data_IF_197813058944
#
_entry.id   IF_197813058944
#
_cell.length_a   1.000
_cell.length_b   1.000
_cell.length_c   1.000
_cell.angle_alpha   90.00
_cell.angle_beta   90.00
_cell.angle_gamma   90.00
#
_symmetry.space_group_name_H-M   'P 1'
#
loop_
_entity.id
_entity.type
_entity.pdbx_description
1 polymer ?
#
# COMPACT_ATOMS: atom_id res chain seq x y z
N UNK A 1 -23.80 -18.70 19.40
CA UNK A 1 -22.72 -16.90 18.97
C UNK A 1 -21.99 -16.28 19.60
N UNK A 2 -21.16 -15.76 18.57
CA UNK A 2 -19.91 -15.37 19.13
C UNK A 2 -19.54 -13.61 18.97
N UNK A 3 -19.35 -13.17 19.85
CA UNK A 3 -19.16 -11.51 19.74
C UNK A 3 -17.89 -11.29 20.34
N UNK A 4 -17.18 -10.44 19.04
CA UNK A 4 -16.04 -9.88 19.42
C UNK A 4 -16.65 -8.45 20.43
N UNK A 5 -15.85 -8.62 22.08
CA UNK A 5 -15.85 -7.38 22.37
C UNK A 5 -14.85 -6.45 22.65
N UNK A 6 -14.13 -6.67 22.32
CA UNK A 6 -12.39 -5.76 22.44
C UNK A 6 -11.38 -6.51 21.64
N UNK A 7 -10.40 -5.47 21.29
CA UNK A 7 -8.80 -5.96 21.31
C UNK A 7 -7.45 -4.93 21.62
N UNK A 8 -6.65 -5.93 21.71
CA UNK A 8 -5.72 -4.75 21.97
C UNK A 8 -4.48 -5.51 20.95
N UNK A 9 -3.53 -4.85 20.25
CA UNK A 9 -3.01 -4.77 19.42
C UNK A 9 -1.65 -4.51 19.68
N UNK A 10 -0.42 -4.92 20.19
CA UNK A 10 1.13 -4.24 20.40
C UNK A 10 2.20 -4.71 19.65
N UNK A 11 3.16 -4.09 19.84
CA UNK A 11 4.54 -4.69 18.83
C UNK A 11 5.72 -4.55 19.49
N UNK A 12 6.04 -5.99 20.05
CA UNK A 12 7.68 -6.25 20.91
C UNK A 12 8.58 -6.65 20.18
N UNK A 13 9.69 -5.46 19.92
CA UNK A 13 10.32 -6.06 18.61
C UNK A 13 10.37 -6.33 17.16
N UNK A 14 10.20 -7.82 16.96
CA UNK A 14 9.85 -8.16 15.69
C UNK A 14 8.74 -8.65 15.59
N UNK A 15 7.97 -9.13 16.99
CA UNK A 15 6.86 -9.80 16.53
C UNK A 15 5.61 -8.82 17.07
N UNK A 16 4.13 -9.29 16.67
CA UNK A 16 2.96 -8.27 16.99
C UNK A 16 2.15 -9.51 17.84
N UNK A 17 2.08 -8.64 19.21
CA UNK A 17 0.81 -9.41 19.71
C UNK A 17 -0.38 -8.80 19.86
N UNK A 18 -1.49 -9.82 19.63
CA UNK A 18 -2.68 -9.66 19.59
C UNK A 18 -3.31 -10.48 20.94
N UNK A 19 -4.12 -9.85 21.33
CA UNK A 19 -5.06 -9.96 22.53
C UNK A 19 -6.80 -9.88 22.16
N UNK A 20 -7.47 -11.08 22.24
CA UNK A 20 -8.77 -10.74 21.54
C UNK A 20 -9.77 -10.89 22.37
N UNK A 21 -10.30 -10.08 22.87
CA UNK A 21 -11.79 -10.89 24.04
C UNK A 21 -13.13 -10.54 23.31
N UNK A 22 -13.44 -11.96 23.65
CA UNK A 22 -15.06 -11.94 22.96
C UNK A 22 -15.92 -12.69 24.20
N UNK A 23 -17.08 -12.22 23.58
CA UNK A 23 -17.65 -13.17 24.44
C UNK A 23 -18.53 -14.22 23.64
N UNK A 24 -18.36 -15.32 24.11
CA UNK A 24 -19.31 -17.22 23.58
C UNK A 24 -20.92 -16.73 24.48
N UNK A 25 -21.64 -17.04 23.90
CA UNK A 25 -22.90 -17.14 23.68
C UNK A 25 -24.03 -18.75 23.65
N UNK A 26 -23.02 -19.55 23.14
CA UNK A 26 -23.79 -20.93 23.58
C UNK A 26 -23.90 -21.58 24.69
N UNK A 27 -24.66 -22.72 24.24
CA UNK A 27 -24.85 -23.82 25.74
C UNK A 27 -24.13 -24.76 25.78
N UNK A 28 -23.47 -25.48 24.55
CA UNK A 28 -22.58 -26.38 24.28
C UNK A 28 -21.28 -25.73 24.60
N UNK A 29 -20.05 -26.50 24.93
CA UNK A 29 -18.70 -26.43 23.80
C UNK A 29 -18.57 -26.21 22.46
N UNK A 30 -17.91 -25.02 22.41
CA UNK A 30 -17.28 -25.33 21.08
C UNK A 30 -15.97 -24.95 21.03
N UNK A 31 -15.30 -25.01 19.55
CA UNK A 31 -14.15 -24.61 19.37
C UNK A 31 -13.95 -23.07 18.19
N UNK A 32 -13.52 -22.59 19.17
CA UNK A 32 -13.45 -21.26 18.60
C UNK A 32 -12.14 -20.76 18.30
N UNK A 33 -11.87 -20.65 16.66
CA UNK A 33 -10.69 -20.33 15.36
C UNK A 33 -10.48 -18.80 16.00
N UNK A 34 -10.00 -17.80 15.88
CA UNK A 34 -9.15 -16.62 15.64
C UNK A 34 -8.27 -16.78 14.86
N UNK A 35 -8.56 -15.86 14.13
CA UNK A 35 -7.63 -15.82 12.66
C UNK A 35 -7.13 -13.95 12.42
N UNK A 36 -7.01 -13.91 12.19
CA UNK A 36 -5.72 -12.58 11.42
C UNK A 36 -5.70 -12.43 9.97
N UNK A 37 -6.04 -11.96 9.10
CA UNK A 37 -5.98 -11.74 7.59
C UNK A 37 -5.78 -10.85 7.29
N UNK A 38 -5.19 -10.59 5.81
CA UNK A 38 -4.93 -9.53 4.97
C UNK A 38 -6.53 -8.98 4.85
N UNK A 39 -6.59 -7.45 5.05
CA UNK A 39 -8.30 -7.30 5.04
C UNK A 39 -8.11 -6.60 3.74
N UNK A 40 -7.38 -6.68 2.73
CA UNK A 40 -7.13 -5.97 1.31
C UNK A 40 -7.78 -6.99 0.19
N UNK A 41 -6.79 -7.87 0.46
CA UNK A 41 -6.83 -9.25 -0.46
C UNK A 41 -7.21 -10.56 0.09
N UNK A 42 -7.77 -10.25 1.56
CA UNK A 42 -8.95 -11.37 2.30
C UNK A 42 -8.39 -12.81 1.60
N UNK A 43 -7.11 -13.26 1.44
CA UNK A 43 -6.87 -13.96 0.97
C UNK A 43 -5.80 -15.07 1.99
N UNK A 44 -5.15 -14.09 2.70
CA UNK A 44 -3.65 -14.47 3.55
C UNK A 44 -3.81 -14.41 5.06
N UNK A 45 -4.00 -15.34 5.48
CA UNK A 45 -4.12 -15.31 7.05
C UNK A 45 -2.54 -15.55 7.52
N UNK A 46 -2.64 -14.51 8.07
CA UNK A 46 -1.12 -14.04 8.78
C UNK A 46 -0.96 -14.95 10.26
N UNK A 47 -1.88 -15.38 10.98
CA UNK A 47 -1.76 -16.08 12.19
C UNK A 47 -3.21 -16.34 12.53
N UNK A 48 -2.99 -17.40 13.20
CA UNK A 48 -4.59 -18.27 13.98
C UNK A 48 -3.84 -18.64 15.61
N UNK A 49 -5.35 -18.74 16.24
CA UNK A 49 -5.25 -19.50 17.46
C UNK A 49 -6.64 -20.30 17.14
N UNK A 50 -6.38 -21.57 17.60
CA UNK A 50 -7.96 -22.03 18.08
C UNK A 50 -7.69 -22.10 19.50
N UNK A 51 -9.08 -22.24 20.82
CA UNK A 51 -9.46 -22.59 22.28
C UNK A 51 -10.73 -22.74 21.84
N UNK A 52 -10.73 -23.79 23.35
CA UNK A 52 -12.25 -24.43 23.50
C UNK A 52 -12.81 -23.45 24.56
N UNK A 53 -14.09 -22.96 24.46
CA UNK A 53 -15.07 -22.40 25.18
C UNK A 53 -16.52 -23.30 25.55
N UNK A 54 -15.76 -23.64 26.92
CA UNK A 54 -16.88 -24.64 27.62
C UNK A 54 -17.85 -24.30 28.05
N UNK A 55 -18.26 -22.96 27.92
CA UNK A 55 -19.46 -22.05 28.39
C UNK A 55 -19.70 -21.34 27.71
N UNK A 56 -21.13 -20.67 27.91
CA UNK A 56 -21.20 -19.03 27.51
C UNK A 56 -20.49 -18.29 28.81
N UNK A 57 -19.41 -17.19 28.30
CA UNK A 57 -18.78 -16.65 28.67
C UNK A 57 -17.93 -15.40 28.31
N UNK A 58 -17.43 -14.85 28.77
CA UNK A 58 -16.11 -14.08 28.29
C UNK A 58 -14.81 -15.01 28.32
N UNK A 59 -14.30 -14.87 26.97
CA UNK A 59 -12.54 -15.19 26.58
C UNK A 59 -12.11 -14.55 26.26
N UNK A 60 -10.61 -14.71 26.02
CA UNK A 60 -9.40 -13.94 25.44
C UNK A 60 -8.80 -14.69 25.04
N UNK A 61 -7.91 -14.26 23.85
CA UNK A 61 -6.59 -15.25 23.46
C UNK A 61 -5.78 -14.48 22.78
N UNK A 62 -4.60 -14.97 23.24
CA UNK A 62 -3.42 -14.12 22.98
C UNK A 62 -2.78 -14.61 21.99
N UNK A 63 -1.99 -14.15 20.75
CA UNK A 63 -1.32 -14.96 20.28
C UNK A 63 -0.47 -13.91 19.21
N UNK A 64 0.85 -14.75 18.55
CA UNK A 64 2.02 -14.06 18.41
C UNK A 64 1.67 -13.95 16.39
N UNK A 65 1.95 -13.06 15.79
CA UNK A 65 2.24 -13.00 14.83
C UNK A 65 3.36 -13.17 13.82
N UNK A 66 3.75 -14.10 13.54
CA UNK A 66 5.68 -14.08 13.44
C UNK A 66 5.40 -13.47 11.28
N UNK A 67 4.55 -13.75 11.17
CA UNK A 67 4.21 -12.81 9.64
C UNK A 67 4.57 -11.09 9.94
N UNK A 68 5.63 -11.02 9.72
CA UNK A 68 6.13 -9.37 9.70
C UNK A 68 5.20 -8.55 9.06
N UNK A 69 3.50 -8.06 9.53
CA UNK A 69 2.55 -7.41 8.70
C UNK A 69 2.67 -6.24 9.42
N UNK A 70 3.52 -6.32 10.69
CA UNK A 70 3.92 -4.58 11.24
C UNK A 70 5.46 -4.67 11.01
N UNK A 71 5.78 -5.70 10.84
CA UNK A 71 7.33 -5.85 11.16
C UNK A 71 8.41 -5.76 10.12
N UNK A 72 8.04 -6.27 8.41
CA UNK A 72 8.74 -6.10 7.43
C UNK A 72 8.72 -4.26 7.15
N UNK A 73 7.55 -3.70 7.90
CA UNK A 73 7.23 -2.24 8.17
C UNK A 73 8.00 -1.08 9.01
N UNK A 74 8.28 -2.12 10.37
CA UNK A 74 9.08 -1.38 11.42
C UNK A 74 10.92 -1.49 11.02
N UNK A 75 11.27 -2.07 10.17
CA UNK A 75 12.51 -1.90 9.54
C UNK A 75 12.16 -0.87 8.49
N UNK A 76 11.16 -0.77 8.00
CA UNK A 76 10.98 -0.08 6.71
C UNK A 76 10.37 1.47 7.39
N UNK A 77 10.46 1.96 8.30
CA UNK A 77 9.90 3.29 8.75
C UNK A 77 8.68 3.92 8.43
N UNK A 78 7.30 3.13 7.61
CA UNK A 78 6.39 3.32 7.46
C UNK A 78 5.46 2.29 8.54
N UNK A 79 4.90 2.48 9.20
CA UNK A 79 4.01 2.58 10.22
C UNK A 79 2.61 2.25 9.80
N UNK A 80 2.45 1.95 8.64
CA UNK A 80 1.01 1.39 8.25
C UNK A 80 1.41 0.45 7.65
N UNK A 81 0.19 -0.74 8.05
CA UNK A 81 -0.20 -1.67 7.28
C UNK A 81 -1.98 -0.93 7.18
N UNK A 82 -2.37 -1.60 6.47
CA UNK A 82 -4.25 -0.79 6.18
C UNK A 82 -5.39 -1.52 6.72
N UNK A 83 -4.32 -2.28 8.05
CA UNK A 83 -5.06 -3.07 8.94
C UNK A 83 -5.39 -4.63 9.37
N UNK A 84 -5.78 -5.20 9.36
CA UNK A 84 -6.24 -6.50 9.46
C UNK A 84 -7.55 -6.84 9.54
N UNK A 85 -8.39 -8.05 9.27
CA UNK A 85 -9.22 -8.36 9.41
C UNK A 85 -8.91 -9.59 10.55
N UNK A 86 -9.79 -9.59 11.52
CA UNK A 86 -9.91 -10.35 12.56
C UNK A 86 -11.22 -11.25 12.01
N UNK A 87 -11.06 -12.61 12.04
CA UNK A 87 -12.72 -13.59 11.89
C UNK A 87 -12.37 -14.41 13.02
N UNK A 88 -13.51 -14.46 14.22
CA UNK A 88 -13.78 -15.13 15.37
C UNK A 88 -15.08 -16.23 14.28
N UNK A 89 -14.70 -17.14 14.58
CA UNK A 89 -15.35 -18.44 14.19
C UNK A 89 -15.20 -19.82 14.91
N UNK A 90 -16.80 -19.56 14.65
CA UNK A 90 -17.27 -21.44 15.92
C UNK A 90 -16.88 -22.28 14.43
N UNK A 91 -16.05 -23.60 14.88
CA UNK A 91 -15.84 -24.26 14.01
C UNK A 91 -17.08 -25.41 14.17
N UNK A 92 -17.51 -25.32 14.83
CA UNK A 92 -18.63 -26.28 15.27
C UNK A 92 -19.76 -25.80 14.10
N UNK A 93 -20.05 -24.76 14.53
CA UNK A 93 -21.52 -24.64 13.71
C UNK A 93 -21.10 -23.89 12.82
N UNK A 94 -19.94 -23.01 12.08
CA UNK A 94 -19.49 -22.73 11.21
C UNK A 94 -20.39 -21.07 10.75
N UNK A 95 -19.93 -20.56 12.29
CA UNK A 95 -20.53 -18.89 12.34
C UNK A 95 -19.38 -18.47 12.51
N UNK A 96 -18.99 -17.11 11.74
CA UNK A 96 -18.24 -16.39 11.67
C UNK A 96 -18.34 -14.80 11.59
N UNK A 97 -17.47 -13.99 12.47
CA UNK A 97 -17.89 -12.94 12.91
C UNK A 97 -16.41 -12.40 12.04
N UNK A 98 -16.73 -11.10 11.85
CA UNK A 98 -15.38 -10.88 10.99
C UNK A 98 -15.70 -9.16 11.15
N UNK A 99 -14.00 -9.03 11.63
CA UNK A 99 -13.63 -7.10 12.32
C UNK A 99 -12.71 -6.81 11.13
N UNK A 100 -12.87 -5.45 10.97
CA UNK A 100 -11.73 -5.00 10.40
C UNK A 100 -11.54 -4.06 11.70
N UNK A 101 -10.05 -3.91 11.76
CA UNK A 101 -9.04 -3.48 12.68
C UNK A 101 -8.43 -2.81 12.36
N UNK A 102 -8.53 -1.49 11.93
CA UNK A 102 -7.85 -0.15 11.41
C UNK A 102 -6.43 -0.21 12.74
N UNK A 103 -5.51 -0.26 11.93
CA UNK A 103 -3.99 0.18 12.75
C UNK A 103 -4.35 1.23 13.09
N UNK A 104 -4.20 1.66 14.24
CA UNK A 104 -4.00 3.55 14.88
C UNK A 104 -3.09 3.75 14.74
N UNK A 105 -2.85 5.23 13.93
CA UNK A 105 -1.42 6.57 13.72
C UNK A 105 -1.25 6.80 15.00
N UNK A 106 0.08 5.97 15.76
CA UNK A 106 0.05 6.92 17.30
C UNK A 106 0.79 7.82 16.96
N UNK A 107 1.44 8.26 15.63
CA UNK A 107 2.50 9.29 15.70
C UNK A 107 2.04 10.64 14.64
N UNK A 108 1.15 11.46 14.40
CA UNK A 108 1.18 12.19 13.85
C UNK A 108 1.66 13.82 14.21
N UNK A 109 2.67 13.59 13.63
CA UNK A 109 3.85 14.86 14.46
C UNK A 109 2.90 16.03 13.85
N UNK A 110 3.37 16.85 14.28
CA UNK A 110 2.71 18.51 14.57
C UNK A 110 2.86 18.94 12.98
N UNK A 111 1.82 19.46 12.47
CA UNK A 111 2.05 19.96 11.18
C UNK A 111 2.78 21.01 10.93
N UNK A 112 3.86 21.26 10.15
CA UNK A 112 4.46 22.13 9.91
C UNK A 112 3.64 23.32 9.39
N UNK A 113 3.42 24.89 10.12
CA UNK A 113 2.37 25.65 9.23
C UNK A 113 2.88 26.13 8.27
N UNK A 114 1.80 26.19 6.89
CA UNK A 114 1.36 26.66 5.96
C UNK A 114 2.00 25.70 5.19
N UNK A 115 1.77 24.54 5.04
CA UNK A 115 1.85 22.96 4.67
C UNK A 115 1.55 21.50 4.71
N UNK A 116 0.49 21.78 3.34
CA UNK A 116 -0.41 20.58 4.15
C UNK A 116 -0.02 19.05 4.47
N UNK A 117 -0.51 17.82 5.19
CA UNK A 117 0.21 16.87 5.25
C UNK A 117 -0.19 16.34 4.05
N UNK A 118 0.84 15.24 3.75
CA UNK A 118 0.90 14.31 2.68
C UNK A 118 1.07 12.93 2.92
N UNK A 119 0.28 12.19 2.32
CA UNK A 119 0.15 11.11 2.51
C UNK A 119 1.01 10.59 1.15
N UNK A 120 1.56 9.84 1.12
CA UNK A 120 1.61 8.87 -0.11
C UNK A 120 1.19 7.72 0.20
N UNK A 121 0.60 7.01 -0.54
CA UNK A 121 -0.12 5.94 -0.36
C UNK A 121 0.19 5.02 -2.04
N UNK A 122 0.81 3.85 -1.71
CA UNK A 122 1.11 2.95 -2.78
C UNK A 122 1.93 1.75 -2.19
N UNK A 123 2.46 0.95 -3.36
CA UNK A 123 3.74 -0.30 -3.34
C UNK A 123 4.68 -0.43 -1.86
N UNK A 124 5.53 -1.26 -2.37
CA UNK A 124 7.07 -1.44 -1.51
C UNK A 124 7.46 0.24 -2.18
N UNK A 125 7.81 0.77 -3.07
CA UNK A 125 8.15 1.75 -3.05
C UNK A 125 8.43 2.84 -2.02
N UNK A 126 6.81 3.11 -1.46
CA UNK A 126 6.47 3.74 -0.78
C UNK A 126 7.93 3.30 0.50
N UNK A 127 7.49 2.31 1.34
CA UNK A 127 8.12 1.57 1.62
C UNK A 127 9.66 2.28 1.93
N UNK A 128 10.52 1.67 0.64
CA UNK A 128 11.80 1.77 0.41
C UNK A 128 11.88 3.01 0.67
N UNK A 129 11.32 4.21 -0.20
CA UNK A 129 11.29 5.74 -0.13
C UNK A 129 11.15 6.17 1.45
N UNK A 130 10.82 5.81 2.44
CA UNK A 130 10.54 6.29 4.19
C UNK A 130 11.63 5.46 4.64
N UNK A 131 12.22 4.18 4.69
CA UNK A 131 13.03 3.94 4.87
C UNK A 131 14.54 4.52 5.44
N UNK A 132 14.90 5.33 4.42
CA UNK A 132 15.84 6.55 5.04
C UNK A 132 15.53 7.78 5.08
N UNK A 133 14.44 7.91 4.93
CA UNK A 133 13.30 9.19 4.74
C UNK A 133 14.33 9.99 6.13
N UNK A 134 14.77 11.47 5.82
CA UNK A 134 15.56 12.39 6.59
C UNK A 134 14.34 12.98 7.97
N UNK A 135 14.98 13.66 8.56
CA UNK A 135 13.65 14.17 9.74
C UNK A 135 12.87 15.43 9.09
N UNK A 136 13.86 16.07 7.69
CA UNK A 136 13.28 17.33 7.35
C UNK A 136 12.44 17.23 6.18
N UNK A 137 12.21 16.32 6.14
CA UNK A 137 10.92 15.10 5.14
C UNK A 137 9.71 14.75 6.25
N UNK A 138 9.78 14.95 7.22
CA UNK A 138 8.53 15.04 8.18
C UNK A 138 7.06 15.01 7.89
N UNK A 139 6.99 16.01 7.35
CA UNK A 139 5.45 16.31 6.46
C UNK A 139 5.17 15.18 5.92
N UNK A 140 5.75 14.44 5.26
CA UNK A 140 5.75 13.55 4.49
C UNK A 140 4.99 12.32 5.06
N UNK A 141 4.28 11.13 4.70
CA UNK A 141 3.66 9.98 5.66
C UNK A 141 3.82 9.13 4.64
N UNK A 142 4.08 8.04 4.85
CA UNK A 142 4.17 6.71 3.76
C UNK A 142 3.01 5.85 4.14
N UNK A 143 2.12 5.49 3.11
CA UNK A 143 1.10 4.05 3.79
C UNK A 143 1.56 2.98 2.25
N UNK A 144 2.41 2.24 2.46
CA UNK A 144 2.48 1.30 1.88
C UNK A 144 1.96 -0.02 2.06
N UNK A 145 1.21 -0.79 1.07
CA UNK A 145 1.15 -2.25 1.05
C UNK A 145 1.93 -3.00 0.07
N UNK A 146 2.79 -4.05 0.23
CA UNK A 146 4.16 -4.62 -0.67
C UNK A 146 3.71 -4.75 -1.84
N UNK A 147 2.48 -5.53 -2.02
CA UNK A 147 1.90 -6.13 -3.32
C UNK A 147 0.90 -5.12 -3.62
N UNK A 148 0.47 -4.43 -3.83
CA UNK A 148 -0.31 -3.03 -4.17
C UNK A 148 -0.16 -2.86 -5.58
N UNK A 149 -0.66 -3.44 -6.29
CA UNK A 149 -0.30 -2.77 -7.97
C UNK A 149 -1.77 -2.43 -8.22
N UNK A 150 -1.28 -1.13 -9.12
CA UNK A 150 -2.39 -0.39 -10.37
C UNK A 150 -3.29 -1.32 -10.06
N UNK A 151 -3.20 -2.44 -10.90
CA UNK A 151 -4.61 -3.24 -10.96
C UNK A 151 -4.65 -3.77 -10.07
N UNK A 152 -4.14 -4.33 -9.09
CA UNK A 152 -4.95 -4.50 -7.73
C UNK A 152 -5.87 -3.77 -7.28
N UNK A 153 -5.30 -2.45 -7.16
CA UNK A 153 -5.85 -1.17 -6.56
C UNK A 153 -7.69 -0.82 -7.19
N UNK A 154 -7.43 -1.15 -8.23
CA UNK A 154 -8.33 -1.14 -9.57
C UNK A 154 -9.71 -1.77 -9.31
N UNK A 155 -9.49 -3.30 -8.93
CA UNK A 155 -10.45 -4.46 -9.20
C UNK A 155 -10.53 -4.60 -7.41
N UNK A 156 -9.45 -4.41 -6.32
CA UNK A 156 -10.03 -5.45 -5.01
C UNK A 156 -9.76 -4.42 -4.09
N UNK A 157 -9.49 -2.93 -3.88
CA UNK A 157 -9.57 -2.59 -3.25
C UNK A 157 -10.73 -1.36 -3.33
N UNK A 158 -11.34 -1.92 -2.37
CA UNK A 158 -12.81 -0.82 -2.03
C UNK A 158 -12.79 0.59 -1.48
N UNK A 159 -13.58 0.96 -1.06
CA UNK A 159 -12.97 2.68 -0.62
C UNK A 159 -13.08 2.63 1.03
N UNK A 160 -13.07 1.63 1.96
CA UNK A 160 -13.34 1.29 3.12
C UNK A 160 -11.78 1.09 3.55
N UNK A 161 -11.13 0.49 2.37
CA UNK A 161 -9.35 0.48 2.62
C UNK A 161 -8.93 1.93 2.99
N UNK A 162 -9.14 2.61 3.16
CA UNK A 162 -8.85 4.13 3.42
C UNK A 162 -9.18 4.65 4.90
N UNK A 163 -10.34 4.01 5.14
CA UNK A 163 -10.76 4.35 6.20
C UNK A 163 -10.45 4.70 7.77
N UNK A 164 -9.07 3.90 7.83
CA UNK A 164 -8.46 3.93 8.62
C UNK A 164 -7.06 5.07 8.73
N UNK A 165 -6.86 6.02 7.38
CA UNK A 165 -6.08 6.87 7.53
C UNK A 165 -7.17 8.18 7.76
N UNK A 166 -6.67 8.85 9.35
CA UNK A 166 -7.28 9.97 9.65
C UNK A 166 -7.05 11.24 8.22
N UNK A 167 -7.51 11.29 7.23
CA UNK A 167 -7.28 12.26 6.73
C UNK A 167 -7.87 13.19 7.16
N UNK A 168 -7.82 14.69 6.87
CA UNK A 168 -8.83 16.31 6.81
C UNK A 168 -8.64 16.77 6.19
N UNK A 169 -9.62 17.73 6.02
CA UNK A 169 -9.56 18.67 5.08
C UNK A 169 -8.09 19.43 4.52
N UNK A 170 -7.83 19.83 3.07
CA UNK A 170 -6.68 20.10 2.58
C UNK A 170 -5.80 19.28 2.96
N UNK A 171 -5.30 18.14 3.81
CA UNK A 171 -4.23 17.25 3.21
C UNK A 171 -4.67 16.68 1.72
N UNK A 172 -3.35 16.40 1.36
CA UNK A 172 -3.05 15.76 -0.11
C UNK A 172 -2.52 14.40 0.43
N UNK A 173 -3.37 13.37 -0.71
CA UNK A 173 -3.43 12.52 -0.85
C UNK A 173 -2.95 12.16 -2.09
N UNK A 174 -1.64 10.70 -2.61
CA UNK A 174 -0.55 11.00 -3.42
C UNK A 174 -0.21 9.57 -3.85
N UNK A 175 -0.90 8.93 -4.75
CA UNK A 175 -0.85 7.50 -5.22
C UNK A 175 0.49 7.22 -5.84
N UNK A 176 1.20 6.25 -5.44
CA UNK A 176 2.51 5.83 -6.09
C UNK A 176 2.09 4.47 -6.36
N UNK A 177 1.85 3.88 -7.99
CA UNK A 177 1.58 2.93 -8.03
C UNK A 177 1.59 2.75 -9.48
N UNK A 178 2.11 1.70 -9.76
CA UNK A 178 2.17 0.99 -11.53
C UNK A 178 3.41 0.66 -11.59
N UNK A 179 4.52 0.43 -11.07
CA UNK A 179 6.04 -0.19 -11.21
C UNK A 179 5.73 -1.97 -11.34
N UNK A 180 5.03 -2.51 -10.16
CA UNK A 180 4.92 -3.58 -10.47
C UNK A 180 4.51 -3.98 -11.94
N UNK A 181 3.29 -3.18 -12.20
CA UNK A 181 2.47 -3.35 -13.37
C UNK A 181 3.33 -3.63 -14.86
N UNK A 182 4.37 -2.25 -14.69
CA UNK A 182 5.41 -2.17 -15.19
C UNK A 182 6.04 -3.28 -16.06
N UNK A 183 6.76 -3.50 -14.44
CA UNK A 183 7.81 -4.55 -14.80
C UNK A 183 7.31 -6.00 -14.85
N UNK A 184 5.66 -6.11 -14.98
CA UNK A 184 5.65 -7.96 -14.57
C UNK A 184 4.15 -7.29 -15.30
N UNK A 185 3.12 -7.33 -15.08
CA UNK A 185 1.87 -7.74 -15.26
C UNK A 185 1.40 -7.29 -16.74
N UNK A 186 1.84 -5.94 -17.14
CA UNK A 186 1.41 -5.33 -18.00
C UNK A 186 2.02 -6.52 -19.41
N UNK A 187 3.09 -6.79 -19.36
CA UNK A 187 3.57 -7.71 -20.19
C UNK A 187 3.76 -9.07 -20.33
N UNK A 188 3.22 -9.79 -19.55
CA UNK A 188 3.23 -10.95 -19.38
C UNK A 188 1.37 -11.15 -19.50
N UNK A 189 0.67 -9.94 -19.74
CA UNK A 189 -0.70 -9.82 -20.02
C UNK A 189 -0.89 -9.81 -21.40
N UNK A 190 0.35 -9.38 -21.66
CA UNK A 190 -0.19 -8.67 -23.29
C UNK A 190 0.46 -10.35 -23.95
N UNK A 191 1.29 -11.17 -23.57
CA UNK A 191 1.66 -12.07 -24.32
C UNK A 191 0.73 -12.93 -24.17
N UNK A 192 0.19 -13.17 -22.88
CA UNK A 192 -0.92 -14.36 -22.43
C UNK A 192 -2.70 -14.24 -23.13
N UNK A 193 -2.87 -12.96 -23.33
CA UNK A 193 -4.13 -12.65 -24.38
C UNK A 193 -3.64 -12.51 -25.73
N UNK A 194 -2.41 -11.97 -26.30
CA UNK A 194 -2.09 -11.85 -27.86
C UNK A 194 -2.32 -10.33 -28.06
N UNK A 195 -2.32 -10.05 -27.35
CA UNK A 195 -2.77 -7.85 -27.22
C UNK A 195 -1.74 -7.48 -26.98
N UNK A 196 -1.77 -6.05 -27.68
CA UNK A 196 -0.27 -5.01 -27.66
C UNK A 196 0.25 -4.29 -25.98
N UNK A 197 1.24 -3.68 -25.82
CA UNK A 197 1.29 -3.50 -24.69
C UNK A 197 0.68 -2.26 -24.33
N UNK A 198 0.85 -1.87 -25.20
CA UNK A 198 -0.22 -0.41 -25.36
C UNK A 198 -1.47 -0.57 -24.87
N UNK A 199 -2.13 -1.58 -25.34
CA UNK A 199 -4.08 -1.92 -25.00
C UNK A 199 -4.18 -1.97 -23.65
N UNK A 200 -3.13 -2.87 -23.13
CA UNK A 200 -3.10 -3.33 -21.92
C UNK A 200 -3.10 -2.34 -20.79
N UNK A 201 -1.66 -1.11 -21.19
CA UNK A 201 -2.27 -0.19 -20.49
C UNK A 201 -3.11 0.43 -20.28
N UNK A 202 -3.51 1.45 -21.74
CA UNK A 202 -5.24 1.72 -21.68
C UNK A 202 -5.71 0.96 -20.59
N UNK A 203 -6.21 -0.30 -20.82
CA UNK A 203 -7.58 -1.04 -19.75
C UNK A 203 -6.98 -0.43 -18.78
N UNK A 204 -5.63 -1.31 -18.03
CA UNK A 204 -5.22 -0.63 -16.67
C UNK A 204 -5.26 1.02 -16.48
N UNK A 205 -4.67 1.56 -17.17
CA UNK A 205 -4.86 3.14 -16.70
C UNK A 205 -7.15 3.69 -16.79
N UNK A 206 -7.37 3.18 -17.65
CA UNK A 206 -8.78 3.61 -17.77
C UNK A 206 -9.13 2.92 -16.17
N UNK A 207 -9.37 2.04 -15.54
CA UNK A 207 -9.95 1.41 -14.22
C UNK A 207 -9.14 2.09 -13.07
N UNK A 208 -7.55 1.94 -13.31
CA UNK A 208 -7.28 3.52 -12.29
C UNK A 208 -7.38 4.71 -12.14
N UNK A 209 -7.96 5.15 -12.88
CA UNK A 209 -8.51 6.81 -13.16
C UNK A 209 -10.16 6.70 -12.60
N UNK A 210 -10.89 5.61 -12.73
CA UNK A 210 -12.13 5.26 -12.42
C UNK A 210 -11.81 5.58 -10.60
N UNK A 211 -11.21 4.47 -10.41
CA UNK A 211 -10.87 4.48 -9.06
C UNK A 211 -10.41 5.38 -8.12
N UNK A 212 -9.60 6.01 -8.67
CA UNK A 212 -8.58 7.52 -8.51
C UNK A 212 -9.87 8.52 -7.78
N UNK A 213 -10.85 8.12 -8.95
CA UNK A 213 -11.98 9.53 -9.11
C UNK A 213 -13.08 8.84 -7.85
N UNK A 214 -13.46 7.70 -7.83
CA UNK A 214 -14.26 7.37 -6.90
C UNK A 214 -13.94 7.59 -5.03
N UNK A 215 -12.83 7.46 -5.13
CA UNK A 215 -11.63 7.61 -3.93
C UNK A 215 -11.99 9.51 -3.62
N UNK A 216 -11.61 10.00 -4.74
CA UNK A 216 -12.13 11.30 -4.23
C UNK A 216 -13.16 11.90 -4.27
N UNK A 217 -14.34 11.73 -4.28
CA UNK A 217 -16.12 11.47 -3.86
C UNK A 217 -15.84 10.98 -2.99
N UNK A 218 -15.27 10.14 -2.44
CA UNK A 218 -15.26 9.53 -1.03
C UNK A 218 -14.26 10.38 0.27
N UNK A 219 -13.80 11.43 -0.11
CA UNK A 219 -13.29 11.93 0.46
C UNK A 219 -12.58 13.20 0.37
N UNK A 220 -14.39 14.41 -0.04
CA UNK A 220 -14.65 15.65 0.18
C UNK A 220 -14.01 16.46 0.87
N UNK A 221 -12.83 17.51 0.05
CA UNK A 221 -12.30 18.25 1.16
C UNK A 221 -10.45 17.61 0.91
N UNK A 222 -10.20 16.66 0.48
CA UNK A 222 -8.97 15.81 0.77
C UNK A 222 -8.55 16.42 -1.16
N UNK A 223 -7.06 16.92 -1.48
CA UNK A 223 -6.53 16.76 -2.54
C UNK A 223 -5.96 15.53 -3.23
N UNK A 224 -6.07 15.33 -4.21
CA UNK A 224 -5.62 13.93 -4.93
C UNK A 224 -5.48 14.51 -5.77
N UNK A 225 -3.48 13.44 -6.05
CA UNK A 225 -3.07 13.67 -7.36
C UNK A 225 -2.27 12.09 -6.88
N UNK A 226 -1.34 11.99 -8.04
CA UNK A 226 -0.73 10.65 -8.60
C UNK A 226 0.41 11.08 -9.48
N UNK A 227 1.35 10.34 -8.12
CA UNK A 227 3.30 9.99 -8.16
C UNK A 227 3.65 9.72 -9.47
N UNK A 228 4.23 9.44 -10.23
CA UNK A 228 4.78 9.21 -11.35
C UNK A 228 5.27 7.62 -11.09
N UNK A 229 5.47 6.21 -11.59
CA UNK A 229 6.06 5.31 -10.66
C UNK A 229 7.31 5.52 -10.83
N UNK A 230 8.08 4.62 -10.05
CA UNK A 230 10.09 4.42 -10.09
C UNK A 230 9.75 3.81 -11.95
N UNK A 231 10.80 4.85 -12.76
CA UNK A 231 10.51 4.36 -14.32
C UNK A 231 11.56 2.90 -14.65
N UNK A 232 11.52 2.34 -15.68
CA UNK A 232 12.34 1.13 -15.45
C UNK A 232 13.84 1.34 -15.60
N UNK A 233 14.40 0.06 -14.97
CA UNK A 233 15.96 -0.14 -14.89
C UNK A 233 15.95 -1.00 -15.95
N UNK A 234 17.59 -1.30 -16.18
CA UNK A 234 18.38 -1.65 -17.19
C UNK A 234 18.39 -3.30 -16.31
N UNK A 235 18.89 -4.03 -17.71
CA UNK A 235 18.62 -5.98 -18.19
C UNK A 235 19.74 -6.02 -17.34
N UNK A 236 20.88 -4.82 -16.76
CA UNK A 236 21.99 -5.05 -16.07
C UNK A 236 21.83 -5.67 -14.50
N UNK A 237 20.30 -5.10 -13.99
CA UNK A 237 20.42 -5.31 -12.64
C UNK A 237 19.88 -6.61 -12.40
N UNK A 238 20.71 -7.29 -11.93
CA UNK A 238 19.84 -8.60 -11.48
C UNK A 238 19.19 -8.94 -10.26
N UNK A 239 17.60 -9.15 -10.63
CA UNK A 239 16.87 -9.85 -10.02
C UNK A 239 16.54 -11.39 -9.82
N UNK A 240 15.63 -12.08 -8.76
CA UNK A 240 15.58 -13.31 -8.40
C UNK A 240 14.60 -13.49 -9.78
N UNK A 241 15.01 -14.59 -10.63
CA UNK A 241 14.20 -15.16 -11.66
C UNK A 241 12.58 -14.75 -11.64
N UNK A 242 11.54 -14.25 -12.34
CA UNK A 242 10.16 -14.26 -12.31
C UNK A 242 9.53 -12.80 -11.63
N UNK A 243 10.75 -12.02 -11.24
CA UNK A 243 10.39 -10.63 -10.88
C UNK A 243 10.20 -9.89 -11.87
N UNK A 244 10.77 -10.44 -13.22
CA UNK A 244 10.58 -9.44 -14.26
C UNK A 244 10.02 -9.81 -15.30
N UNK A 245 9.19 -9.58 -16.52
CA UNK A 245 8.96 -9.89 -17.53
C UNK A 245 9.21 -8.79 -18.87
N UNK A 246 9.72 -9.59 -19.50
CA UNK A 246 9.49 -8.80 -20.92
C UNK A 246 11.64 -8.30 -20.85
N UNK A 247 11.79 -7.70 -21.78
CA UNK A 247 12.95 -6.99 -21.84
C UNK A 247 12.80 -5.26 -21.95
N UNK A 248 14.15 -4.96 -21.54
CA UNK A 248 13.81 -3.25 -20.92
C UNK A 248 12.92 -2.42 -21.99
N UNK A 249 12.59 -2.98 -23.25
CA UNK A 249 12.81 -1.94 -24.33
C UNK A 249 10.94 -1.91 -24.20
N UNK A 250 10.47 -3.43 -24.05
CA UNK A 250 8.93 -3.57 -23.25
C UNK A 250 8.86 -2.77 -22.16
N UNK A 251 9.55 -2.78 -20.97
CA UNK A 251 8.97 -2.05 -20.21
C UNK A 251 8.91 -0.27 -19.69
N UNK A 252 10.48 -0.25 -20.92
CA UNK A 252 10.28 1.58 -21.24
C UNK A 252 8.95 1.22 -22.27
N UNK A 253 8.46 0.68 -22.96
CA UNK A 253 7.38 1.13 -23.99
C UNK A 253 5.85 1.21 -22.70
N UNK A 254 5.79 0.10 -22.27
CA UNK A 254 4.84 0.42 -21.00
C UNK A 254 4.57 1.43 -19.99
N UNK A 255 5.72 1.91 -19.53
CA UNK A 255 6.27 2.92 -18.84
C UNK A 255 6.28 4.66 -19.58
N UNK A 256 6.54 4.30 -20.78
CA UNK A 256 5.91 5.83 -21.63
C UNK A 256 5.02 6.00 -22.32
N UNK A 257 3.96 4.95 -22.42
CA UNK A 257 2.44 4.91 -22.87
C UNK A 257 1.96 5.10 -21.77
N UNK A 258 2.26 4.67 -20.28
CA UNK A 258 1.11 4.85 -18.88
C UNK A 258 1.87 6.71 -18.85
N UNK A 259 3.39 7.00 -19.00
CA UNK A 259 3.25 8.38 -18.63
C UNK A 259 2.58 9.37 -19.54
N UNK A 260 2.36 9.33 -20.55
CA UNK A 260 1.75 9.96 -21.87
C UNK A 260 0.27 9.71 -21.01
N UNK A 261 -0.42 8.80 -21.17
CA UNK A 261 -1.74 9.01 -20.42
C UNK A 261 -2.08 9.79 -19.09
N UNK A 262 -1.06 9.33 -17.98
CA UNK A 262 -1.47 10.03 -16.81
C UNK A 262 -1.37 11.86 -17.30
N UNK A 263 -0.27 11.88 -18.48
CA UNK A 263 0.04 14.11 -18.25
C UNK A 263 -1.00 13.65 -18.63
N UNK A 264 -1.59 13.48 -19.75
CA UNK A 264 -2.68 14.01 -20.44
C UNK A 264 -4.11 14.07 -19.63
N UNK A 265 -4.28 13.22 -19.22
CA UNK A 265 -5.62 13.40 -18.11
C UNK A 265 -5.90 13.85 -16.82
N UNK A 266 -4.45 13.83 -16.36
CA UNK A 266 -4.36 14.63 -15.17
C UNK A 266 -3.57 16.07 -14.66
N UNK A 267 -3.29 16.39 -15.42
CA UNK A 267 -1.87 17.67 -16.23
C UNK A 267 -1.02 18.21 -14.71
N UNK A 268 -1.53 19.17 -14.04
CA UNK A 268 -0.86 19.15 -12.78
C UNK A 268 -0.79 18.47 -11.78
N UNK A 269 -2.13 17.40 -12.06
CA UNK A 269 -2.31 16.61 -10.50
C UNK A 269 -1.26 15.04 -10.98
N UNK A 270 -0.26 14.93 -11.54
CA UNK A 270 0.60 14.33 -12.08
C UNK A 270 2.13 15.01 -11.40
N UNK A 271 2.36 14.28 -10.50
CA UNK A 271 3.78 14.83 -9.90
C UNK A 271 5.28 13.51 -10.53
N UNK A 272 5.89 14.04 -11.38
CA UNK A 272 7.01 13.30 -11.53
C UNK A 272 8.40 13.41 -10.61
N UNK A 273 9.05 13.23 -10.08
CA UNK A 273 10.47 13.56 -9.03
C UNK A 273 11.75 12.89 -9.37
N UNK A 274 11.09 12.12 -10.50
CA UNK A 274 12.82 10.73 -11.00
C UNK A 274 13.20 11.44 -11.69
N UNK A 275 13.62 12.62 -11.78
CA UNK A 275 14.36 13.34 -13.12
C UNK A 275 15.54 13.13 -12.61
N UNK A 276 16.73 13.08 -11.31
CA UNK A 276 17.50 12.88 -11.07
C UNK A 276 17.97 11.57 -11.09
N UNK A 277 17.29 10.57 -11.40
CA UNK A 277 17.77 9.23 -10.85
C UNK A 277 18.11 8.40 -12.60
N UNK A 278 17.51 9.30 -13.80
CA UNK A 278 17.92 8.81 -15.03
C UNK A 278 19.18 9.05 -15.47
N UNK A 279 19.29 8.06 -16.70
CA UNK A 279 20.25 7.76 -17.52
C UNK A 279 19.99 8.48 -18.58
N UNK A 280 20.40 8.96 -19.56
CA UNK A 280 20.20 10.15 -20.71
C UNK A 280 19.20 8.93 -22.04
N UNK A 281 19.08 7.39 -21.55
CA UNK A 281 17.32 7.05 -22.02
C UNK A 281 16.89 6.62 -21.20
N UNK A 282 16.47 7.48 -20.19
CA UNK A 282 15.32 7.25 -19.16
C UNK A 282 15.11 6.20 -18.17
N UNK A 283 16.11 5.17 -18.33
CA UNK A 283 16.09 4.42 -16.99
C UNK A 283 16.55 4.62 -16.02
N UNK A 284 16.11 4.28 -14.75
CA UNK A 284 16.96 4.34 -13.52
C UNK A 284 18.22 3.93 -13.34
N UNK A 285 19.09 4.92 -13.12
CA UNK A 285 20.67 4.49 -12.77
C UNK A 285 20.91 3.57 -11.54
N UNK A 286 21.98 2.45 -12.33
CA UNK A 286 22.24 1.24 -11.03
C UNK A 286 22.52 2.02 -9.60
N UNK A 287 23.23 2.83 -9.57
CA UNK A 287 23.84 3.43 -8.47
C UNK A 287 22.69 4.17 -7.47
N UNK A 288 22.00 4.54 -8.06
CA UNK A 288 20.60 4.63 -7.06
C UNK A 288 19.28 3.62 -7.03
N UNK A 289 19.94 2.53 -7.31
CA UNK A 289 18.66 1.11 -6.74
C UNK A 289 20.04 0.25 -5.54
N UNK A 290 19.38 -0.43 -4.68
CA UNK A 290 19.33 -1.08 -3.61
C UNK A 290 20.31 -2.39 -4.22
N UNK A 291 21.27 -2.89 -4.04
CA UNK A 291 22.23 -3.60 -4.43
C UNK A 291 21.28 -5.17 -4.66
N UNK A 292 21.27 -5.72 -6.07
CA UNK A 292 20.15 -6.97 -6.14
C UNK A 292 18.45 -6.60 -5.92
N UNK A 293 18.67 -5.37 -6.24
CA UNK A 293 16.88 -5.06 -6.08
C UNK A 293 16.58 -3.88 -7.00
N UNK A 294 15.63 -4.21 -7.19
CA UNK A 294 14.78 -2.78 -7.79
C UNK A 294 14.31 -1.51 -7.56
N UNK A 295 14.52 -1.42 -5.95
CA UNK A 295 13.82 0.15 -5.26
C UNK A 295 14.71 1.09 -5.05
N UNK A 296 14.75 2.04 -4.68
CA UNK A 296 15.58 3.28 -4.83
C UNK A 296 16.34 3.35 -3.29
N UNK A 297 17.94 3.02 -3.37
CA UNK A 297 18.27 3.19 -2.16
C UNK A 297 18.27 4.46 -1.56
N UNK A 298 18.42 5.64 -2.21
CA UNK A 298 19.08 7.52 -1.88
C UNK A 298 17.57 8.19 -1.81
N UNK A 299 16.96 8.13 -1.31
CA UNK A 299 15.14 8.86 -1.24
C UNK A 299 15.19 10.21 -1.04
N UNK A 300 16.58 10.87 -0.69
CA UNK A 300 16.95 12.37 -0.99
C UNK A 300 16.31 13.31 -1.82
N UNK A 301 17.05 13.09 -3.04
CA UNK A 301 16.63 13.72 -4.24
C UNK A 301 14.81 13.48 -4.87
N UNK A 302 14.33 12.62 -4.59
CA UNK A 302 12.80 12.12 -4.48
C UNK A 302 12.14 13.62 -3.99
N UNK A 303 12.15 13.46 -2.34
CA UNK A 303 11.57 13.85 -1.60
C UNK A 303 11.80 15.74 -1.33
N UNK A 304 13.45 15.92 -2.03
CA UNK A 304 13.54 17.18 -2.40
C UNK A 304 12.68 17.67 -3.56
N UNK A 305 12.53 17.38 -4.55
CA UNK A 305 12.28 17.50 -6.13
C UNK A 305 10.59 17.04 -5.84
N UNK A 306 9.94 16.57 -4.49
CA UNK A 306 8.08 16.48 -4.33
C UNK A 306 8.18 17.74 -3.24
N UNK A 307 9.37 17.96 -2.51
CA UNK A 307 8.54 18.95 -2.26
C UNK A 307 8.68 20.51 -2.85
N UNK A 308 9.39 20.66 -3.96
CA UNK A 308 9.11 21.78 -5.05
C UNK A 308 7.88 21.71 -5.47
N UNK A 309 7.62 20.41 -6.21
CA UNK A 309 6.69 20.16 -6.78
C UNK A 309 5.31 20.18 -6.31
N UNK A 310 5.36 19.77 -5.36
CA UNK A 310 3.40 20.56 -4.17
C UNK A 310 3.75 21.78 -3.96
N UNK A 311 5.03 22.73 -4.09
CA UNK A 311 5.13 24.06 -3.91
C UNK A 311 4.06 24.93 -5.43
N UNK A 312 4.38 24.01 -6.28
CA UNK A 312 4.37 24.44 -7.62
C UNK A 312 2.86 24.02 -7.76
N UNK A 313 2.68 22.69 -7.41
CA UNK A 313 0.82 22.82 -7.16
C UNK A 313 -0.22 23.56 -6.36
N UNK A 314 0.15 23.51 -5.24
CA UNK A 314 -0.44 24.63 -4.71
C UNK A 314 -0.17 26.20 -5.17
N UNK A 315 0.38 26.55 -5.82
CA UNK A 315 0.24 28.00 -6.60
C UNK A 315 -0.60 28.06 -7.63
N UNK A 316 -0.94 26.44 -8.12
CA UNK A 316 -2.11 26.61 -9.71
C UNK A 316 -3.20 26.22 -9.08
N UNK A 317 -3.14 26.24 -7.33
CA UNK A 317 -4.65 26.18 -6.79
C UNK A 317 -5.55 27.51 -6.19
N UNK A 318 -4.39 28.45 -5.84
CA UNK A 318 -4.67 29.82 -5.15
C UNK A 318 -4.76 30.96 -6.48
#
# INVERSE_FOLDING_TARGET
MIQLTSYEISTQGTVDLFKIFFQYRGVEPARIRISVWDRVFKTTEYSSVEISAESAGNYWAEFRSDSHIVNQESQLTTKFNFGVELRVSDLDSNMCQVVDVPFLITDIKSRKPGFPNVWILGDSNVAYLFKNKQVEFSQFTGVSHLSLSMNRFSKQVTPDFYRAIPFIENDLALFLLGEIDIRTSIIRNSRLKKESIEDNVCRLFDRFIDRVSEFTELYPGLRVAVLMPPPPFRDSVKLEEGLVSGSEDDRMLAYMTLKSMLQYSLGSRLIDCYHEYLDDAGFVRSEFLNPGDHHILDSEPFFKSLTEKIKEYEADLG
#
